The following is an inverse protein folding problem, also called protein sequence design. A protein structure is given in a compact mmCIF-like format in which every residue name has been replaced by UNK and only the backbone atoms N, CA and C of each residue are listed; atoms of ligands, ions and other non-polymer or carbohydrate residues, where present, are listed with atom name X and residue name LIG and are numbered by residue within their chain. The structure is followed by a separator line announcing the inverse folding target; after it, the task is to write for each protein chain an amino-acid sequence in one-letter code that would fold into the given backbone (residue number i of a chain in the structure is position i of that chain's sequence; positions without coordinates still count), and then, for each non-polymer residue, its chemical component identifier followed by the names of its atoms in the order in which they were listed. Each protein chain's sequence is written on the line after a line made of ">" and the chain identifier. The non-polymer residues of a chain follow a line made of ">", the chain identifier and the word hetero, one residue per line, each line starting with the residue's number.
data_IF_060137754695
#
_entry.id   IF_060137754695
#
_cell.length_a   1.000
_cell.length_b   1.000
_cell.length_c   1.000
_cell.angle_alpha   90.00
_cell.angle_beta   90.00
_cell.angle_gamma   90.00
#
_symmetry.space_group_name_H-M   'P 1'
#
loop_
_entity.id
_entity.type
_entity.pdbx_description
1 polymer ?
#
# COMPACT_ATOMS: atom_id res chain seq x y z
N UNK A 1 1.89 -28.67 -29.46
CA UNK A 1 2.50 -27.95 -28.07
C UNK A 1 1.23 -26.76 -27.98
N UNK A 2 0.48 -27.50 -26.99
CA UNK A 2 -0.97 -26.56 -26.91
C UNK A 2 -0.61 -25.38 -25.72
N UNK A 3 -0.64 -24.15 -26.63
CA UNK A 3 -0.69 -22.88 -25.94
C UNK A 3 -2.31 -22.74 -25.06
N UNK A 4 -1.85 -22.90 -24.01
CA UNK A 4 -3.47 -22.82 -23.24
C UNK A 4 -4.15 -21.32 -23.21
N UNK A 5 -5.19 -21.14 -24.60
CA UNK A 5 -6.66 -20.60 -24.02
C UNK A 5 -6.35 -18.99 -23.81
N UNK A 6 -5.82 -18.15 -24.21
CA UNK A 6 -5.57 -16.76 -24.32
C UNK A 6 -4.52 -15.82 -25.14
N UNK A 7 -5.18 -14.83 -25.62
CA UNK A 7 -4.39 -14.17 -26.15
C UNK A 7 -3.42 -14.06 -26.01
N UNK A 8 -2.40 -13.49 -27.56
CA UNK A 8 -1.26 -13.65 -27.04
C UNK A 8 -0.78 -12.27 -26.64
N UNK A 9 -0.41 -11.79 -25.16
CA UNK A 9 -0.77 -10.68 -24.43
C UNK A 9 -1.05 -10.91 -22.45
N UNK A 10 -1.86 -11.61 -22.70
CA UNK A 10 -2.24 -12.48 -21.53
C UNK A 10 -1.67 -12.71 -20.58
N UNK A 11 -0.49 -13.00 -20.45
CA UNK A 11 0.74 -12.72 -19.51
C UNK A 11 1.16 -11.43 -19.00
N UNK A 12 1.50 -11.00 -20.30
CA UNK A 12 1.52 -8.97 -19.85
C UNK A 12 0.98 -8.21 -19.09
N UNK A 13 -0.57 -8.61 -19.96
CA UNK A 13 -1.53 -8.12 -18.41
C UNK A 13 -1.78 -8.43 -17.20
N UNK A 14 -1.46 -9.72 -17.24
CA UNK A 14 -1.46 -9.92 -15.74
C UNK A 14 -0.47 -9.92 -15.21
N UNK A 15 0.98 -9.14 -15.46
CA UNK A 15 1.95 -8.52 -14.69
C UNK A 15 1.59 -7.09 -14.44
N UNK A 16 0.73 -6.22 -15.50
CA UNK A 16 0.36 -5.24 -15.23
C UNK A 16 -0.59 -4.85 -14.69
N UNK A 17 -1.33 -6.07 -14.24
CA UNK A 17 -2.52 -5.53 -13.22
C UNK A 17 -1.89 -6.14 -12.16
N UNK A 18 -0.65 -7.39 -11.63
CA UNK A 18 -0.13 -7.36 -10.50
C UNK A 18 0.51 -6.34 -9.71
N UNK A 19 1.10 -5.39 -10.77
CA UNK A 19 2.02 -4.01 -10.47
C UNK A 19 0.99 -2.90 -10.16
N UNK A 20 0.09 -2.55 -11.04
CA UNK A 20 -0.96 -1.60 -10.50
C UNK A 20 -1.79 -2.00 -9.52
N UNK A 21 -1.98 -3.24 -8.63
CA UNK A 21 -2.84 -3.56 -7.80
C UNK A 21 -1.90 -3.08 -6.11
N UNK A 22 -0.19 -3.58 -6.42
CA UNK A 22 0.67 -3.40 -5.34
C UNK A 22 0.91 -1.91 -5.58
N UNK A 23 1.30 -1.29 -6.56
CA UNK A 23 1.21 0.32 -6.62
C UNK A 23 -0.26 1.25 -5.99
N UNK A 24 -1.63 1.08 -6.35
CA UNK A 24 -2.60 0.77 -5.54
C UNK A 24 -2.86 1.28 -3.98
N UNK A 25 -2.10 -0.46 -3.67
CA UNK A 25 -2.16 -0.80 -2.17
C UNK A 25 -1.21 0.26 -1.45
N UNK A 26 -0.03 0.25 -1.73
CA UNK A 26 1.34 1.43 -1.20
C UNK A 26 0.67 2.72 -1.02
N UNK A 27 -0.47 3.21 -2.41
CA UNK A 27 -0.46 4.89 -2.51
C UNK A 27 -1.50 4.61 -1.69
N UNK A 28 -2.73 4.16 -1.65
CA UNK A 28 -3.62 4.38 0.15
C UNK A 28 -2.93 4.13 1.23
N UNK A 29 -1.63 3.54 1.40
CA UNK A 29 -1.11 3.51 3.25
C UNK A 29 -0.23 5.03 3.29
N UNK A 30 -0.25 6.08 2.02
CA UNK A 30 0.34 7.19 1.76
C UNK A 30 -0.84 8.05 3.43
N UNK A 31 -0.26 8.85 4.10
CA UNK A 31 -1.02 9.78 4.96
C UNK A 31 -1.92 11.23 3.90
N UNK A 32 -3.16 11.27 3.98
CA UNK A 32 -3.94 11.87 3.32
C UNK A 32 -4.13 13.23 4.60
N UNK A 33 -4.08 14.25 3.86
CA UNK A 33 -4.41 15.68 5.15
C UNK A 33 -3.26 16.64 5.64
N UNK A 34 -3.68 17.40 6.60
CA UNK A 34 -2.98 17.70 7.14
C UNK A 34 -1.84 16.88 8.04
N UNK A 35 -0.52 17.39 8.15
CA UNK A 35 0.31 16.64 9.43
C UNK A 35 0.05 17.13 10.92
N UNK A 36 0.52 16.56 11.68
CA UNK A 36 0.70 16.70 13.26
C UNK A 36 1.80 16.99 13.56
N UNK A 37 1.70 17.86 14.59
CA UNK A 37 3.09 18.01 15.24
C UNK A 37 3.84 17.04 16.13
N UNK A 38 2.72 16.26 16.72
CA UNK A 38 3.01 15.43 17.61
C UNK A 38 2.36 14.26 17.27
N UNK A 39 3.60 13.07 17.28
CA UNK A 39 3.23 11.56 16.81
C UNK A 39 1.80 10.99 17.71
N UNK A 40 1.28 10.53 16.80
CA UNK A 40 -0.25 9.68 17.30
C UNK A 40 -0.53 8.33 17.90
N UNK A 41 0.96 8.17 18.20
CA UNK A 41 1.37 7.30 18.84
C UNK A 41 1.93 7.12 20.09
N UNK A 42 2.92 7.52 20.35
CA UNK A 42 3.98 7.73 21.40
C UNK A 42 3.75 9.45 22.04
N UNK A 43 2.79 10.36 21.15
CA UNK A 43 2.69 11.66 21.75
C UNK A 43 3.53 12.82 21.57
N UNK A 44 5.18 11.84 20.68
CA UNK A 44 6.36 12.44 20.89
C UNK A 44 6.38 13.65 19.58
N UNK A 45 7.41 14.87 20.32
CA UNK A 45 7.03 15.91 18.93
C UNK A 45 7.45 15.06 17.53
N UNK A 46 6.98 15.25 16.40
CA UNK A 46 7.57 14.83 14.84
C UNK A 46 8.63 16.03 14.31
N UNK A 47 10.21 15.41 14.38
CA UNK A 47 11.03 16.17 13.70
C UNK A 47 10.78 16.89 12.89
N UNK A 48 10.89 18.53 12.76
CA UNK A 48 11.10 19.25 11.81
C UNK A 48 11.78 18.70 10.07
N UNK A 49 12.60 18.00 9.87
CA UNK A 49 12.80 17.69 8.34
C UNK A 49 11.63 16.45 8.39
N UNK A 50 11.18 16.13 9.01
CA UNK A 50 10.13 14.61 8.69
C UNK A 50 9.29 14.99 8.27
N UNK A 51 8.50 16.54 8.84
CA UNK A 51 7.36 17.21 8.41
C UNK A 51 7.94 18.03 7.45
N UNK A 52 9.28 18.58 7.32
CA UNK A 52 9.50 19.17 5.88
C UNK A 52 9.59 18.21 4.46
N UNK A 53 9.75 17.19 4.64
CA UNK A 53 9.95 15.93 3.92
C UNK A 53 8.62 15.62 3.46
N UNK A 54 7.52 14.80 4.82
CA UNK A 54 5.99 14.58 3.94
C UNK A 54 5.20 15.97 4.64
N UNK A 55 4.46 16.50 4.42
CA UNK A 55 3.99 17.70 5.23
C UNK A 55 2.44 16.74 5.93
N UNK A 56 2.04 15.87 4.65
CA UNK A 56 0.67 15.17 5.94
C UNK A 56 1.56 13.97 6.80
N UNK A 57 2.67 14.19 7.30
CA UNK A 57 3.41 13.35 8.54
C UNK A 57 2.28 13.10 9.62
N UNK A 58 1.97 11.94 10.29
CA UNK A 58 1.17 11.89 11.66
C UNK A 58 1.94 10.96 12.61
N UNK A 59 2.93 10.41 12.24
CA UNK A 59 4.01 9.91 12.72
C UNK A 59 4.86 10.06 12.99
N UNK A 60 6.13 9.96 14.33
CA UNK A 60 7.03 9.84 14.48
C UNK A 60 8.22 8.69 13.24
N UNK A 61 9.59 8.83 13.02
CA UNK A 61 10.43 8.13 12.39
C UNK A 61 10.26 6.86 13.41
N UNK A 62 10.57 6.36 14.26
CA UNK A 62 10.24 5.50 14.99
C UNK A 62 9.10 4.15 15.51
N UNK A 63 8.05 5.28 15.53
CA UNK A 63 6.68 4.62 14.96
C UNK A 63 6.48 4.32 13.90
N UNK A 64 6.81 4.77 13.07
CA UNK A 64 6.66 4.28 11.77
C UNK A 64 7.30 3.39 11.01
N UNK A 65 8.46 3.06 11.20
CA UNK A 65 9.53 2.11 11.47
C UNK A 65 9.19 0.90 11.74
N UNK A 66 8.76 0.43 13.01
CA UNK A 66 7.92 -0.27 13.39
C UNK A 66 6.90 -0.97 12.51
N UNK A 67 5.80 0.29 12.53
CA UNK A 67 4.65 -0.24 11.45
C UNK A 67 5.22 -0.67 10.14
N UNK A 68 6.19 -0.62 9.23
CA UNK A 68 6.47 -0.62 8.29
C UNK A 68 7.12 -2.18 8.55
N UNK A 69 7.80 -2.64 9.08
CA UNK A 69 8.40 -4.22 9.60
C UNK A 69 6.99 -4.71 9.27
N UNK A 70 5.46 -4.24 9.50
CA UNK A 70 4.71 -5.71 9.25
C UNK A 70 3.52 -5.26 8.48
N UNK A 71 4.21 -5.81 7.33
CA UNK A 71 3.05 -5.14 5.93
C UNK A 71 2.02 -6.20 6.39
N UNK A 72 0.64 -5.47 6.36
CA UNK A 72 -0.06 -6.34 6.48
C UNK A 72 -0.60 -6.47 5.01
N UNK A 73 -0.96 -7.91 4.58
CA UNK A 73 -1.18 -8.19 3.08
C UNK A 73 -2.90 -8.26 3.68
N UNK A 74 -3.25 -8.19 2.40
CA UNK A 74 -5.29 -8.25 2.46
C UNK A 74 -4.69 -9.72 2.25
N UNK A 75 -5.84 -10.47 2.85
CA UNK A 75 -6.33 -11.85 2.69
C UNK A 75 -7.19 -12.09 1.47
N UNK A 76 -7.75 -10.85 0.36
CA UNK A 76 -8.65 -10.87 -0.57
C UNK A 76 -7.77 -11.12 -1.97
N UNK A 77 -8.24 -11.84 -2.58
CA UNK A 77 -7.34 -11.96 -3.46
C UNK A 77 -7.59 -11.70 -4.78
N UNK A 78 -7.68 -10.29 -5.15
CA UNK A 78 -8.33 -9.37 -6.61
C UNK A 78 -8.09 -9.89 -7.43
N UNK A 79 -7.70 -10.94 -7.62
CA UNK A 79 -7.53 -12.08 -9.17
C UNK A 79 -8.44 -12.80 -9.72
N UNK A 80 -9.20 -13.33 -8.06
CA UNK A 80 -10.33 -14.22 -8.20
C UNK A 80 -11.59 -13.39 -8.55
N UNK A 81 -12.20 -14.27 -9.65
CA UNK A 81 -13.58 -13.58 -9.46
C UNK A 81 -14.72 -13.07 -8.29
N UNK A 82 -15.07 -11.80 -8.91
CA UNK A 82 -15.45 -11.14 -7.44
C UNK A 82 -16.56 -12.07 -6.79
N UNK A 83 -17.58 -12.69 -7.41
CA UNK A 83 -18.06 -13.81 -6.90
C UNK A 83 -17.71 -14.46 -5.93
N UNK A 84 -16.51 -15.28 -5.62
CA UNK A 84 -15.65 -16.43 -4.96
C UNK A 84 -15.20 -15.32 -4.17
N UNK A 85 -14.99 -14.04 -3.20
CA UNK A 85 -14.33 -13.25 -2.65
C UNK A 85 -15.43 -13.00 -1.67
N UNK A 86 -16.83 -12.89 -2.24
CA UNK A 86 -18.04 -11.82 -1.48
C UNK A 86 -18.38 -12.77 -0.86
N UNK A 87 -18.22 -14.09 -0.88
CA UNK A 87 -19.43 -14.90 0.00
C UNK A 87 -18.80 -15.06 1.35
#
# INVERSE_FOLDING_TARGET
>A
MANGWGPEGGVQDQIDATVRDALSAARSRLPLGDGTLECEVCGEEIPLRRRQAIPSVRTCIACQGERDKRPTFSAINRRGNKDSQLR
#
